data_IF_571125396348
#
_entry.id   IF_571125396348
#
_cell.length_a   1.000
_cell.length_b   1.000
_cell.length_c   1.000
_cell.angle_alpha   90.00
_cell.angle_beta   90.00
_cell.angle_gamma   90.00
#
_symmetry.space_group_name_H-M   'P 1'
#
loop_
_entity.id
_entity.type
_entity.pdbx_description
1 polymer ?
#
# COMPACT_ATOMS: atom_id res chain seq x y z
N UNK A 1 21.11 -31.87 -28.78
CA UNK A 1 20.41 -30.63 -29.29
C UNK A 1 19.08 -30.12 -28.92
N UNK A 2 18.49 -31.12 -29.54
CA UNK A 2 16.85 -31.05 -29.12
C UNK A 2 16.47 -30.82 -27.58
N UNK A 3 17.33 -32.05 -26.60
CA UNK A 3 17.00 -32.23 -25.30
C UNK A 3 17.63 -30.84 -24.63
N UNK A 4 18.75 -30.52 -24.83
CA UNK A 4 19.51 -29.30 -24.37
C UNK A 4 18.81 -28.08 -24.28
N UNK A 5 18.14 -27.99 -25.25
CA UNK A 5 16.96 -26.55 -25.63
C UNK A 5 15.59 -27.08 -25.13
N UNK A 6 15.28 -28.29 -24.85
CA UNK A 6 14.05 -28.28 -23.89
C UNK A 6 14.14 -28.16 -22.56
N UNK A 7 15.20 -28.66 -21.86
CA UNK A 7 15.59 -28.76 -20.49
C UNK A 7 15.95 -26.85 -20.39
N UNK A 8 16.57 -26.51 -21.40
CA UNK A 8 17.14 -25.33 -21.45
C UNK A 8 15.25 -23.81 -20.74
N UNK A 9 14.69 -24.81 -21.83
CA UNK A 9 13.46 -23.66 -21.69
C UNK A 9 12.58 -24.60 -20.17
N UNK A 10 12.52 -25.20 -19.87
CA UNK A 10 11.88 -25.99 -18.71
C UNK A 10 12.14 -24.97 -17.63
N UNK A 11 14.01 -24.78 -17.42
CA UNK A 11 14.67 -24.30 -16.32
C UNK A 11 14.17 -22.71 -16.23
N UNK A 12 14.42 -22.12 -17.44
CA UNK A 12 13.56 -20.55 -17.70
C UNK A 12 12.52 -20.89 -17.36
N UNK A 13 11.41 -21.40 -17.45
CA UNK A 13 10.21 -21.20 -17.03
C UNK A 13 9.96 -21.37 -15.71
N UNK A 14 10.72 -22.17 -15.15
CA UNK A 14 10.63 -22.83 -13.34
C UNK A 14 11.66 -21.47 -12.67
N UNK A 15 12.40 -21.06 -13.53
CA UNK A 15 13.10 -19.31 -12.53
C UNK A 15 12.30 -18.28 -12.84
N UNK A 16 11.47 -18.11 -13.87
CA UNK A 16 10.49 -17.01 -14.26
C UNK A 16 8.86 -16.99 -13.01
N UNK A 17 8.70 -18.47 -12.77
CA UNK A 17 7.92 -18.76 -11.61
C UNK A 17 8.13 -18.17 -10.49
N UNK A 18 9.52 -18.20 -10.11
CA UNK A 18 10.21 -18.46 -8.77
C UNK A 18 10.53 -16.87 -8.49
N UNK A 19 10.90 -16.02 -9.46
CA UNK A 19 11.01 -14.56 -9.63
C UNK A 19 9.79 -13.90 -9.48
N UNK A 20 8.55 -14.21 -10.32
CA UNK A 20 7.40 -13.59 -10.21
C UNK A 20 7.14 -14.24 -8.21
N UNK A 21 7.07 -15.37 -7.52
CA UNK A 21 6.46 -15.45 -6.62
C UNK A 21 7.25 -14.73 -5.77
N UNK A 22 8.70 -14.66 -5.38
CA UNK A 22 9.54 -13.38 -4.83
C UNK A 22 8.52 -11.91 -5.05
N UNK A 23 8.87 -11.80 -6.14
CA UNK A 23 8.52 -10.35 -6.28
C UNK A 23 7.38 -9.80 -5.94
N UNK A 24 5.98 -10.74 -6.15
CA UNK A 24 4.45 -10.94 -5.47
C UNK A 24 4.58 -10.54 -3.93
N UNK A 25 5.43 -11.59 -3.02
CA UNK A 25 5.61 -11.56 -2.03
C UNK A 25 6.09 -10.50 -1.35
N UNK A 26 6.88 -9.29 -2.28
CA UNK A 26 7.61 -8.79 -1.76
C UNK A 26 6.85 -6.93 -2.11
N UNK A 27 5.61 -7.39 -2.29
CA UNK A 27 4.96 -6.18 -2.71
C UNK A 27 3.99 -5.18 -1.41
N UNK A 28 4.12 -6.06 -0.08
CA UNK A 28 3.64 -5.73 1.19
C UNK A 28 2.04 -5.35 1.17
N UNK A 29 1.56 -6.20 2.06
CA UNK A 29 0.05 -6.31 2.53
C UNK A 29 -0.50 -4.96 2.76
N UNK A 30 -1.82 -4.61 2.38
CA UNK A 30 -2.18 -3.57 3.06
C UNK A 30 -3.31 -3.81 3.12
N UNK A 31 -3.37 -3.32 4.75
CA UNK A 31 -4.72 -3.10 5.36
C UNK A 31 -5.35 -2.02 5.92
N UNK A 32 -6.43 -1.93 5.39
CA UNK A 32 -7.42 -0.86 5.02
C UNK A 32 -7.58 -0.68 6.76
N UNK A 33 -6.97 0.86 7.61
CA UNK A 33 -7.63 1.07 8.79
C UNK A 33 -9.18 2.24 8.60
N UNK A 34 -9.31 3.36 8.10
CA UNK A 34 -10.35 4.34 7.86
C UNK A 34 -10.53 4.61 6.27
N UNK A 35 -12.15 4.73 6.25
CA UNK A 35 -12.70 5.57 4.99
C UNK A 35 -13.27 6.71 5.02
N UNK A 36 -13.19 7.64 4.57
CA UNK A 36 -13.90 8.96 4.28
C UNK A 36 -13.97 9.10 2.52
N UNK A 37 -16.07 9.65 2.67
CA UNK A 37 -16.24 9.45 1.05
C UNK A 37 -16.46 10.94 1.56
N UNK A 38 -16.40 11.82 0.03
CA UNK A 38 -16.89 12.76 -0.37
C UNK A 38 -17.53 12.17 -1.48
N UNK A 39 -18.85 12.87 -0.69
CA UNK A 39 -20.26 12.19 -1.19
C UNK A 39 -20.28 13.32 -3.09
N UNK A 40 -20.03 14.45 -2.50
CA UNK A 40 -20.24 15.42 -4.21
C UNK A 40 -19.60 15.10 -5.10
N UNK A 41 -18.56 14.54 -5.13
CA UNK A 41 -17.12 14.54 -6.22
C UNK A 41 -16.74 13.02 -6.52
N UNK A 42 -17.99 11.82 -5.78
CA UNK A 42 -17.47 10.23 -5.81
C UNK A 42 -16.40 10.08 -6.04
N UNK A 43 -15.43 10.61 -4.20
CA UNK A 43 -14.72 10.17 -4.25
C UNK A 43 -14.19 9.53 -2.66
N UNK A 44 -13.29 9.11 -2.56
CA UNK A 44 -12.85 8.15 -1.11
C UNK A 44 -11.30 8.87 -0.09
N UNK A 45 -10.99 8.76 0.42
CA UNK A 45 -10.07 9.34 1.32
C UNK A 45 -9.68 7.81 2.11
N UNK A 46 -8.48 7.06 1.81
CA UNK A 46 -8.60 5.86 3.02
C UNK A 46 -7.13 5.70 3.14
N UNK A 47 -7.55 6.15 4.61
CA UNK A 47 -6.30 5.10 5.83
C UNK A 47 -5.98 3.93 5.62
N UNK A 48 -4.82 3.51 4.80
CA UNK A 48 -4.53 2.28 4.98
C UNK A 48 -2.99 1.61 5.74
N UNK A 49 -2.77 0.72 6.21
CA UNK A 49 -1.38 0.62 6.70
C UNK A 49 -1.03 -0.52 5.68
N UNK A 50 0.38 -0.47 4.90
CA UNK A 50 1.63 -0.95 3.75
C UNK A 50 2.46 -1.72 5.26
N UNK A 51 1.96 -3.17 5.47
CA UNK A 51 2.94 -3.64 5.88
C UNK A 51 4.25 -3.90 5.65
N UNK A 52 5.20 -3.71 6.70
CA UNK A 52 6.76 -3.43 5.87
C UNK A 52 6.85 -5.06 5.31
N UNK A 53 8.19 -4.93 4.54
CA UNK A 53 8.69 -6.16 4.25
C UNK A 53 9.95 -5.94 4.50
N UNK A 54 11.00 -7.42 4.83
CA UNK A 54 12.42 -7.50 5.26
C UNK A 54 13.51 -5.92 5.10
N UNK A 55 13.27 -5.37 4.13
CA UNK A 55 13.72 -3.50 4.27
C UNK A 55 13.47 -2.37 4.33
N UNK A 56 12.02 -2.78 4.75
CA UNK A 56 11.53 -1.10 4.78
C UNK A 56 10.44 -1.38 6.37
N UNK A 57 10.35 -0.32 6.77
CA UNK A 57 9.34 -0.05 8.05
C UNK A 57 7.53 0.03 7.92
N UNK A 58 6.68 -0.45 8.39
CA UNK A 58 5.26 -0.45 8.41
C UNK A 58 4.71 1.16 8.01
N UNK A 59 4.18 1.78 7.07
CA UNK A 59 3.96 2.83 7.09
C UNK A 59 1.97 2.91 6.31
N UNK A 60 1.58 4.10 7.38
CA UNK A 60 0.01 4.43 7.59
C UNK A 60 -0.05 5.57 6.43
N UNK A 61 -0.69 5.32 4.66
CA UNK A 61 -0.68 6.00 3.61
C UNK A 61 -2.18 6.54 3.77
N UNK A 62 -2.03 7.33 2.66
CA UNK A 62 -3.69 8.09 2.64
C UNK A 62 -3.98 8.68 1.09
N UNK A 63 -4.30 7.75 -0.35
CA UNK A 63 -4.26 7.87 -1.28
C UNK A 63 -6.16 8.64 -1.23
N UNK A 64 -6.76 9.41 -2.60
CA UNK A 64 -8.17 9.84 -3.23
C UNK A 64 -7.90 9.47 -4.21
N UNK A 65 -9.08 8.12 -3.89
CA UNK A 65 -9.47 7.45 -5.05
C UNK A 65 -11.03 7.52 -5.15
N UNK A 66 -11.53 6.87 -6.72
CA UNK A 66 -13.08 6.43 -6.41
C UNK A 66 -13.65 5.55 -5.64
N UNK A 67 -14.89 6.15 -5.18
CA UNK A 67 -15.53 5.64 -4.24
C UNK A 67 -15.77 4.67 -4.24
N UNK A 68 -15.60 3.78 -5.36
CA UNK A 68 -16.10 2.50 -5.92
C UNK A 68 -15.35 1.75 -5.31
N UNK A 69 -13.86 1.99 -5.59
CA UNK A 69 -12.43 1.31 -6.07
C UNK A 69 -11.66 0.93 -5.01
N UNK A 70 -11.04 -0.22 -4.48
CA UNK A 70 -11.07 -0.97 -3.17
C UNK A 70 -9.48 -0.88 -3.75
N UNK A 71 -8.63 -0.87 -2.34
CA UNK A 71 -7.08 -0.63 -1.90
C UNK A 71 -6.98 -2.16 -2.10
N UNK A 72 -5.61 -2.36 -2.71
CA UNK A 72 -4.88 -3.88 -3.27
C UNK A 72 -3.73 -3.92 -2.65
N UNK A 73 -3.37 -4.41 -2.37
CA UNK A 73 -1.58 -5.06 -2.37
C UNK A 73 -0.61 -4.46 -3.33
N UNK A 74 0.02 -3.61 -3.41
CA UNK A 74 1.06 -2.92 -3.76
C UNK A 74 0.65 -1.66 -4.47
N UNK A 75 -0.52 -1.39 -3.87
CA UNK A 75 -1.46 0.24 -3.67
C UNK A 75 -0.47 0.90 -2.69
N UNK A 76 -0.38 2.49 -3.44
CA UNK A 76 0.63 3.67 -2.87
C UNK A 76 -0.27 4.81 -2.84
N UNK A 77 0.12 5.54 -1.36
CA UNK A 77 -0.92 6.43 -0.98
C UNK A 77 0.38 8.20 -0.97
N UNK A 78 0.42 8.88 -0.34
CA UNK A 78 0.79 9.91 0.21
C UNK A 78 1.04 9.62 1.97
N UNK A 79 2.60 9.16 1.99
CA UNK A 79 2.63 8.54 3.14
C UNK A 79 3.06 9.40 4.46
N UNK A 80 3.17 8.97 5.65
CA UNK A 80 3.27 10.02 6.88
C UNK A 80 4.11 9.14 7.40
N UNK A 81 5.63 10.13 7.81
CA UNK A 81 6.66 9.21 8.61
C UNK A 81 6.46 10.45 10.05
N UNK A 82 6.50 9.27 11.21
CA UNK A 82 6.90 9.99 12.46
C UNK A 82 7.81 9.94 13.06
N UNK A 83 9.28 9.30 12.17
CA UNK A 83 10.28 8.70 12.78
C UNK A 83 11.32 8.34 11.60
N UNK A 84 12.08 8.71 11.78
CA UNK A 84 13.32 8.48 10.89
C UNK A 84 13.94 7.57 11.35
N UNK A 85 14.49 7.26 12.32
CA UNK A 85 14.82 6.45 13.23
C UNK A 85 14.19 5.33 13.66
N UNK A 86 13.52 4.34 12.62
CA UNK A 86 13.63 2.44 12.46
C UNK A 86 12.66 2.74 13.61
N UNK A 87 11.61 3.29 13.94
CA UNK A 87 10.18 2.91 14.90
C UNK A 87 10.26 3.45 15.85
N UNK A 88 10.93 4.05 16.53
CA UNK A 88 10.75 4.51 17.93
C UNK A 88 9.44 5.14 18.40
N UNK A 89 8.77 5.89 17.49
CA UNK A 89 7.80 6.47 17.45
C UNK A 89 6.65 5.49 16.41
N UNK A 90 5.21 5.80 16.69
CA UNK A 90 4.78 4.89 15.94
C UNK A 90 3.52 6.10 15.91
N UNK A 91 2.76 6.21 14.95
CA UNK A 91 1.34 6.83 14.69
C UNK A 91 0.11 6.49 15.38
N UNK A 92 -0.02 6.28 16.31
CA UNK A 92 -1.65 6.12 16.61
C UNK A 92 -2.76 5.98 15.85
N UNK A 93 -3.03 5.07 15.37
CA UNK A 93 -4.08 5.26 13.86
C UNK A 93 -5.04 5.55 14.03
N UNK A 94 -5.54 5.29 15.15
CA UNK A 94 -6.84 5.50 15.49
C UNK A 94 -7.27 6.88 16.21
N UNK A 95 -6.03 7.64 16.83
CA UNK A 95 -6.10 9.30 16.26
C UNK A 95 -5.81 10.09 15.62
N UNK A 96 -5.67 9.48 14.24
CA UNK A 96 -5.63 10.16 12.76
C UNK A 96 -7.16 10.18 12.34
N UNK A 97 -7.72 11.26 11.87
CA UNK A 97 -9.16 11.93 11.02
C UNK A 97 -9.53 12.22 9.80
N UNK A 98 -9.98 11.86 9.19
CA UNK A 98 -10.13 12.59 7.52
C UNK A 98 -10.90 12.65 7.38
N UNK A 99 -10.84 14.67 6.65
CA UNK A 99 -12.10 14.95 6.84
C UNK A 99 -12.03 15.63 5.68
N UNK A 100 -13.03 15.82 4.80
CA UNK A 100 -12.87 16.40 3.58
C UNK A 100 -13.69 17.65 3.77
N UNK A 101 -13.00 18.97 3.16
CA UNK A 101 -13.38 20.49 3.32
C UNK A 101 -13.70 20.63 1.52
N UNK A 102 -14.47 20.41 1.35
CA UNK A 102 -15.55 20.07 -0.28
C UNK A 102 -15.10 19.59 -0.88
N UNK A 103 -14.95 20.34 -2.44
CA UNK A 103 -14.50 18.83 -3.12
C UNK A 103 -13.09 18.77 -3.40
N UNK A 104 -11.95 19.45 -3.20
CA UNK A 104 -10.74 19.16 -3.60
C UNK A 104 -9.93 19.03 -2.74
N UNK A 105 -10.20 18.92 -1.52
CA UNK A 105 -9.22 19.28 -0.57
C UNK A 105 -9.68 18.27 0.52
N UNK A 106 -8.75 17.22 1.31
CA UNK A 106 -9.19 16.53 2.20
C UNK A 106 -7.78 17.09 3.06
N UNK A 107 -8.69 17.59 4.39
CA UNK A 107 -7.75 17.53 5.53
C UNK A 107 -7.68 16.05 6.58
N UNK A 108 -5.91 16.03 6.65
CA UNK A 108 -6.24 14.73 7.53
C UNK A 108 -5.34 15.73 9.39
N UNK A 109 -6.23 15.41 10.06
CA UNK A 109 -5.82 15.89 11.31
C UNK A 109 -5.36 15.23 12.18
N UNK A 110 -4.13 15.08 13.24
CA UNK A 110 -3.98 14.35 14.03
C UNK A 110 -3.99 15.19 15.30
N UNK A 111 -4.89 14.31 16.10
CA UNK A 111 -5.21 14.58 17.64
C UNK A 111 -4.89 13.65 18.70
N UNK A 112 -3.58 14.40 19.22
CA UNK A 112 -3.30 12.66 20.78
C UNK A 112 -4.11 12.91 22.04
#
# INVERSE_FOLDING_TARGET
MKDALCIAAIVMIALSIVVATIWNSAQGTCTVVKEARNTEVGRKAVLFLVQAQATVADSYQVPVMDATASIRDGDRGNAFVVDGDHGRTVLDSTAIDLRWHGADTLRIVYDR
#
